data_IF_335167202632
#
_entry.id   IF_335167202632
#
_cell.length_a   1.000
_cell.length_b   1.000
_cell.length_c   1.000
_cell.angle_alpha   90.00
_cell.angle_beta   90.00
_cell.angle_gamma   90.00
#
_symmetry.space_group_name_H-M   'P 1'
#
loop_
_entity.id
_entity.type
_entity.pdbx_description
1 polymer ?
#
# COMPACT_ATOMS: atom_id res chain seq x y z
N UNK A 1 29.03 17.38 32.21
CA UNK A 1 28.64 18.13 31.40
C UNK A 1 28.59 17.61 30.19
N UNK A 2 28.10 17.86 29.48
CA UNK A 2 28.22 17.11 28.36
C UNK A 2 27.56 16.51 28.10
N UNK A 3 27.41 15.59 28.16
CA UNK A 3 26.89 14.58 28.21
C UNK A 3 26.18 14.91 27.26
N UNK A 4 25.19 15.74 27.18
CA UNK A 4 24.34 15.78 26.67
C UNK A 4 24.43 15.99 24.74
N UNK A 5 25.63 16.02 25.04
CA UNK A 5 25.84 16.16 23.88
C UNK A 5 25.68 14.95 22.62
N UNK A 6 25.85 14.19 23.54
CA UNK A 6 26.08 12.96 22.69
C UNK A 6 24.56 12.55 21.96
N UNK A 7 23.80 12.80 23.28
CA UNK A 7 22.13 12.47 22.67
C UNK A 7 22.02 13.27 21.50
N UNK A 8 22.49 14.36 21.41
CA UNK A 8 22.02 14.93 19.91
C UNK A 8 22.04 14.63 19.20
N UNK A 9 23.67 14.16 18.87
CA UNK A 9 23.75 13.45 17.49
C UNK A 9 22.64 12.71 17.09
N UNK A 10 22.31 11.83 17.88
CA UNK A 10 21.59 10.74 17.37
C UNK A 10 20.61 10.96 16.55
N UNK A 11 20.20 12.11 17.30
CA UNK A 11 18.47 12.27 16.32
C UNK A 11 19.21 11.73 15.24
N UNK A 12 20.07 13.10 15.55
CA UNK A 12 20.64 13.12 13.45
C UNK A 12 20.27 12.42 13.20
N UNK A 13 21.04 11.76 13.06
CA UNK A 13 21.51 10.85 12.51
C UNK A 13 20.19 10.04 11.53
N UNK A 14 19.22 10.06 12.51
CA UNK A 14 17.96 9.35 11.81
C UNK A 14 17.53 10.13 10.86
N UNK A 15 17.11 11.11 11.13
CA UNK A 15 16.70 11.64 10.09
C UNK A 15 17.43 11.82 8.67
N UNK A 16 18.53 11.53 8.59
CA UNK A 16 19.31 11.55 7.33
C UNK A 16 18.96 10.64 6.85
N UNK A 17 18.61 9.75 7.09
CA UNK A 17 17.88 8.68 6.08
C UNK A 17 16.97 9.20 5.38
N UNK A 18 17.41 9.13 3.98
CA UNK A 18 16.72 9.10 3.07
C UNK A 18 15.20 8.30 2.39
N UNK A 19 14.73 8.07 3.17
CA UNK A 19 14.01 6.59 2.92
C UNK A 19 12.97 6.76 1.90
N UNK A 20 12.80 6.53 0.75
CA UNK A 20 12.19 6.98 0.21
C UNK A 20 10.74 6.15 0.37
N UNK A 21 10.05 5.90 -0.29
CA UNK A 21 8.71 4.42 0.18
C UNK A 21 8.61 4.69 1.65
N UNK A 22 8.18 5.45 1.72
CA UNK A 22 7.44 5.51 2.95
C UNK A 22 6.11 4.51 3.10
N UNK A 23 6.19 3.08 3.24
CA UNK A 23 4.75 2.60 3.08
C UNK A 23 4.06 2.64 4.32
N UNK A 24 2.88 3.14 4.26
CA UNK A 24 1.90 3.38 5.39
C UNK A 24 1.43 2.53 5.83
N UNK A 25 1.18 1.59 5.44
CA UNK A 25 0.32 0.37 5.84
C UNK A 25 1.22 -0.40 7.23
N UNK A 26 0.39 -0.44 7.98
CA UNK A 26 1.24 -1.29 9.17
C UNK A 26 0.82 -2.47 9.05
N UNK A 27 1.73 -3.30 9.06
CA UNK A 27 1.58 -4.84 8.60
C UNK A 27 1.07 -5.23 10.34
N UNK A 28 0.09 -6.01 10.61
CA UNK A 28 -0.20 -6.71 11.88
C UNK A 28 -0.46 -8.03 11.46
N UNK A 29 -0.72 -8.99 12.27
CA UNK A 29 -1.11 -10.27 12.09
C UNK A 29 -2.68 -10.50 10.93
N UNK A 30 -3.52 -9.21 10.94
CA UNK A 30 -4.62 -9.46 10.04
C UNK A 30 -4.44 -8.84 8.68
N UNK A 31 -3.25 -8.10 8.22
CA UNK A 31 -2.57 -7.68 7.39
C UNK A 31 -2.65 -9.09 6.37
N UNK A 32 -3.10 -9.27 5.12
CA UNK A 32 -2.77 -10.16 4.39
C UNK A 32 -2.13 -9.29 2.94
N UNK A 33 -1.49 -10.34 2.08
CA UNK A 33 -0.85 -9.70 0.75
C UNK A 33 -1.31 -10.64 -0.37
N UNK A 34 -1.71 -10.11 -1.40
CA UNK A 34 -2.00 -11.03 -2.61
C UNK A 34 -1.49 -10.56 -3.50
N UNK A 35 -1.12 -11.30 -4.65
CA UNK A 35 -0.85 -10.93 -6.02
C UNK A 35 -2.03 -11.11 -7.03
N UNK A 36 -1.82 -10.21 -7.68
CA UNK A 36 -3.18 -10.72 -8.83
C UNK A 36 -3.25 -9.15 -9.67
N UNK A 37 -3.87 -9.40 -11.15
CA UNK A 37 -3.83 -8.35 -12.15
C UNK A 37 -5.46 -7.44 -12.12
N UNK A 38 -4.94 -6.53 -11.97
CA UNK A 38 -6.53 -6.06 -12.09
C UNK A 38 -7.19 -6.35 -13.54
N UNK A 39 -8.48 -6.33 -13.15
CA UNK A 39 -10.04 -6.82 -13.80
C UNK A 39 -10.24 -5.32 -13.97
N UNK A 40 -10.83 -4.39 -12.54
CA UNK A 40 -11.72 -3.45 -13.35
C UNK A 40 -11.35 -2.87 -12.31
N UNK A 41 -11.63 -1.57 -11.82
CA UNK A 41 -12.02 -0.49 -11.15
C UNK A 41 -13.41 0.18 -11.20
N UNK A 42 -13.92 0.05 -9.63
CA UNK A 42 -14.79 1.11 -9.96
C UNK A 42 -15.31 1.68 -9.01
N UNK A 43 -14.73 2.95 -9.39
CA UNK A 43 -14.53 4.26 -8.46
C UNK A 43 -16.14 4.60 -7.61
N UNK A 44 -17.04 4.39 -8.59
CA UNK A 44 -18.43 4.56 -7.72
C UNK A 44 -19.15 3.83 -6.60
N UNK A 45 -18.49 2.32 -6.52
CA UNK A 45 -18.48 1.85 -5.84
C UNK A 45 -17.23 2.00 -4.74
N UNK A 46 -16.46 2.40 -4.99
CA UNK A 46 -14.51 2.18 -4.41
C UNK A 46 -14.22 0.67 -4.37
N UNK A 47 -14.32 0.20 -5.48
CA UNK A 47 -13.90 -1.24 -5.36
C UNK A 47 -13.44 -1.40 -6.32
N UNK A 48 -12.06 -2.69 -6.16
CA UNK A 48 -10.95 -3.00 -7.39
C UNK A 48 -11.44 -4.44 -7.58
N UNK A 49 -11.46 -5.01 -9.11
CA UNK A 49 -11.19 -6.86 -8.78
C UNK A 49 -10.65 -6.91 -9.18
N UNK A 50 -9.81 -7.86 -8.84
CA UNK A 50 -8.00 -8.73 -9.68
C UNK A 50 -8.52 -10.11 -9.53
N UNK A 51 -7.70 -10.58 -10.67
CA UNK A 51 -7.74 -12.12 -10.49
C UNK A 51 -6.32 -12.42 -9.83
N UNK A 52 -5.97 -13.48 -8.79
CA UNK A 52 -5.22 -13.62 -7.93
C UNK A 52 -5.12 -15.27 -8.05
N UNK A 53 -4.42 -15.76 -7.35
CA UNK A 53 -4.45 -17.47 -7.36
C UNK A 53 -5.62 -18.33 -6.95
N UNK A 54 -6.18 -16.93 -6.03
CA UNK A 54 -6.71 -18.10 -5.10
C UNK A 54 -8.85 -17.57 -6.53
N UNK A 55 -8.26 -16.86 -6.99
CA UNK A 55 -9.58 -16.66 -8.08
C UNK A 55 -9.30 -15.27 -8.42
N UNK A 56 -10.50 -14.98 -8.80
CA UNK A 56 -11.32 -13.40 -8.56
C UNK A 56 -11.66 -12.71 -7.25
N UNK A 57 -11.30 -12.12 -6.50
CA UNK A 57 -11.11 -10.96 -5.51
C UNK A 57 -11.77 -9.75 -5.76
N UNK A 58 -12.61 -9.33 -4.97
CA UNK A 58 -13.39 -7.80 -5.18
C UNK A 58 -12.59 -7.13 -3.28
N UNK A 59 -11.62 -5.90 -4.00
CA UNK A 59 -11.69 -5.46 -2.76
C UNK A 59 -12.43 -4.01 -2.73
N UNK A 60 -12.74 -3.96 -1.51
CA UNK A 60 -12.87 -2.45 -0.98
C UNK A 60 -11.95 -1.33 -0.90
N UNK A 61 -11.76 -0.32 -1.51
CA UNK A 61 -10.51 0.74 -1.87
C UNK A 61 -11.36 1.84 -1.16
N UNK A 62 -11.54 2.26 0.10
CA UNK A 62 -11.75 3.48 0.42
C UNK A 62 -10.94 4.35 0.27
N UNK A 63 -11.20 5.66 0.78
CA UNK A 63 -10.27 6.87 0.81
C UNK A 63 -9.13 6.63 1.13
N UNK A 64 -8.48 5.99 2.26
CA UNK A 64 -7.30 6.20 2.87
C UNK A 64 -6.16 4.85 2.37
N UNK A 65 -7.10 4.25 1.13
CA UNK A 65 -6.21 3.49 0.32
C UNK A 65 -4.71 3.98 -0.38
N UNK A 66 -3.91 3.50 0.18
CA UNK A 66 -2.67 4.19 -0.78
C UNK A 66 -1.84 3.01 -1.61
N UNK A 67 -1.57 3.95 -2.64
CA UNK A 67 -1.86 3.38 -4.29
C UNK A 67 0.23 3.58 -4.56
N UNK A 68 0.76 2.75 -4.71
CA UNK A 68 2.22 2.82 -4.74
C UNK A 68 2.52 2.67 -6.54
N UNK A 69 3.81 3.26 -7.41
CA UNK A 69 4.20 2.95 -8.21
C UNK A 69 5.26 1.92 -8.23
N UNK A 70 5.62 1.11 -9.30
CA UNK A 70 6.42 0.28 -8.96
C UNK A 70 7.66 0.55 -8.61
N UNK A 71 8.12 1.87 -8.68
CA UNK A 71 9.47 2.64 -8.41
C UNK A 71 9.07 2.84 -6.76
N UNK A 72 7.80 2.55 -6.32
CA UNK A 72 7.63 3.35 -4.87
C UNK A 72 6.88 4.63 -4.86
N UNK A 73 7.11 5.28 -5.60
CA UNK A 73 6.75 6.76 -5.79
C UNK A 73 4.78 6.71 -6.17
N UNK A 74 4.18 7.59 -5.21
CA UNK A 74 3.01 7.28 -4.86
C UNK A 74 1.88 7.89 -6.63
N UNK A 75 1.00 6.89 -6.62
CA UNK A 75 0.28 7.09 -8.01
C UNK A 75 -1.01 7.64 -7.78
N UNK A 76 -1.34 8.14 -6.66
CA UNK A 76 -2.39 8.84 -6.37
C UNK A 76 -3.85 8.03 -5.88
N UNK A 77 -4.43 8.07 -6.84
CA UNK A 77 -5.94 7.60 -6.71
C UNK A 77 -5.84 5.77 -7.52
N UNK A 78 -6.82 5.14 -6.59
CA UNK A 78 -6.96 3.76 -7.46
C UNK A 78 -7.39 3.53 -8.79
N UNK A 79 -8.20 4.72 -9.07
CA UNK A 79 -8.92 5.22 -10.35
C UNK A 79 -7.93 5.13 -11.14
N UNK A 80 -6.30 5.20 -11.23
CA UNK A 80 -5.55 5.19 -12.09
C UNK A 80 -5.01 4.22 -12.52
N UNK A 81 -5.72 3.25 -11.53
CA UNK A 81 -5.54 1.75 -11.77
C UNK A 81 -5.98 1.43 -13.01
N UNK A 82 -4.82 0.48 -14.18
CA UNK A 82 -5.79 0.14 -15.13
C UNK A 82 -5.94 -1.61 -15.48
N UNK A 83 -6.90 -2.10 -16.40
CA UNK A 83 -7.08 -2.93 -16.59
C UNK A 83 -5.68 -3.87 -17.30
N UNK A 84 -5.38 -5.10 -16.58
CA UNK A 84 -4.20 -5.61 -17.01
C UNK A 84 -2.77 -5.66 -16.31
N UNK A 85 -2.86 -4.45 -15.27
CA UNK A 85 -1.54 -4.28 -14.71
C UNK A 85 -1.58 -5.01 -13.42
N UNK A 86 -0.30 -5.56 -13.22
CA UNK A 86 -0.16 -6.41 -12.23
C UNK A 86 0.25 -6.14 -10.60
N UNK A 87 -0.20 -6.25 -9.70
CA UNK A 87 -0.45 -5.42 -8.33
C UNK A 87 0.12 -6.51 -7.37
N UNK A 88 -0.01 -5.68 -6.39
CA UNK A 88 0.19 -6.30 -4.96
C UNK A 88 -1.00 -5.89 -3.73
N UNK A 89 -1.43 -6.43 -3.44
CA UNK A 89 -2.53 -5.46 -2.57
C UNK A 89 -2.25 -6.17 -1.23
N UNK A 90 -2.09 -5.02 -0.07
CA UNK A 90 -2.41 -5.55 0.74
C UNK A 90 -3.15 -5.36 1.59
N UNK A 91 -4.54 -6.14 2.24
CA UNK A 91 -5.34 -6.45 3.14
C UNK A 91 -5.66 -6.74 4.08
N UNK A 92 -6.80 -6.34 4.40
CA UNK A 92 -7.04 -7.24 5.76
C UNK A 92 -8.91 -7.81 5.80
N UNK A 93 -9.45 -8.73 6.24
CA UNK A 93 -10.61 -8.99 5.64
C UNK A 93 -11.52 -8.14 7.04
N UNK A 94 -12.52 -7.74 6.53
CA UNK A 94 -13.48 -7.49 7.65
C UNK A 94 -14.87 -7.17 6.63
N UNK A 95 -16.02 -8.29 6.93
CA UNK A 95 -16.87 -8.46 5.92
C UNK A 95 -16.57 -7.79 4.46
N UNK A 96 -15.36 -9.00 4.02
CA UNK A 96 -14.73 -8.81 3.15
C UNK A 96 -13.40 -7.85 2.72
N UNK A 97 -12.67 -8.57 1.51
CA UNK A 97 -11.53 -8.03 1.70
C UNK A 97 -11.72 -6.50 1.33
N UNK A 98 -10.30 -5.95 2.29
CA UNK A 98 -10.26 -4.30 2.03
C UNK A 98 -9.22 -3.70 1.80
N UNK A 99 -8.87 -3.28 0.84
CA UNK A 99 -7.10 -2.76 0.59
C UNK A 99 -6.61 -1.74 1.41
N UNK A 100 -5.51 -2.01 1.44
CA UNK A 100 -4.68 -0.68 2.21
C UNK A 100 -3.79 0.09 1.16
N UNK A 101 -2.96 -0.83 1.26
CA UNK A 101 -2.28 -0.40 0.06
C UNK A 101 -2.00 -1.17 -1.10
N UNK A 102 -1.66 -0.96 -2.79
CA UNK A 102 -1.79 -1.20 -3.60
C UNK A 102 -0.58 -0.92 -4.03
N UNK A 103 0.54 -1.96 -4.24
CA UNK A 103 1.54 -1.46 -5.48
C UNK A 103 1.59 -1.70 -6.66
N UNK A 104 1.79 -1.50 -7.63
CA UNK A 104 1.99 -1.76 -9.00
C UNK A 104 3.28 -2.64 -9.37
N UNK A 105 3.73 -3.97 -9.86
CA UNK A 105 4.28 -4.61 -10.12
C UNK A 105 5.56 -4.76 -11.17
#
# INVERSE_FOLDING_TARGET
>A
MHALVATLSLALALTGLPFPAPRLVQVTDRTKCDMGVVIAVDAAKSEMRATTPAGVVTYKTGPDVQVFEKDGQPLGAVSKLQQGQRVRVYYYVDNGAIAQEIDLE
#
